data_IF_355044387963
#
_entry.id   IF_355044387963
#
_cell.length_a   1.000
_cell.length_b   1.000
_cell.length_c   1.000
_cell.angle_alpha   90.00
_cell.angle_beta   90.00
_cell.angle_gamma   90.00
#
_symmetry.space_group_name_H-M   'P 1'
#
loop_
_entity.id
_entity.type
_entity.pdbx_description
1 polymer ?
#
# COMPACT_ATOMS: atom_id res chain seq x y z
N UNK A 1 3.67 -11.55 -2.59
CA UNK A 1 2.92 -10.00 -2.75
C UNK A 1 3.42 -9.07 -1.89
N UNK A 2 2.64 -7.47 -2.13
CA UNK A 2 3.03 -6.16 -1.31
C UNK A 2 2.03 -6.15 -0.93
N UNK A 3 1.89 -5.79 0.14
CA UNK A 3 1.00 -5.28 0.56
C UNK A 3 1.15 -3.70 0.82
N UNK A 4 0.27 -3.22 -0.13
CA UNK A 4 0.81 -1.19 -0.49
C UNK A 4 0.15 -0.28 0.89
N UNK A 5 -0.17 -0.75 2.19
CA UNK A 5 -0.52 -0.40 3.47
C UNK A 5 0.72 -0.75 4.85
N UNK A 6 1.63 -1.46 4.22
CA UNK A 6 2.21 -2.51 4.90
C UNK A 6 3.60 -2.75 4.94
N UNK A 7 3.94 -1.99 3.45
CA UNK A 7 5.26 -2.60 2.99
C UNK A 7 6.19 -1.62 3.29
N UNK A 8 7.06 -1.95 3.54
CA UNK A 8 8.54 -1.02 3.37
C UNK A 8 8.76 -0.26 1.70
N UNK A 9 9.90 1.28 2.58
CA UNK A 9 10.01 1.67 1.16
C UNK A 9 10.71 0.65 0.11
N UNK A 10 11.47 -0.21 0.12
CA UNK A 10 12.25 -1.17 -0.37
C UNK A 10 11.46 -2.10 -1.31
N UNK A 11 10.68 -2.93 -0.33
CA UNK A 11 9.38 -3.67 -0.38
C UNK A 11 8.50 -2.87 -1.74
N UNK A 12 8.13 -2.00 -1.69
CA UNK A 12 7.74 -0.90 -2.65
C UNK A 12 8.25 -0.47 -3.92
N UNK A 13 9.28 -0.70 -3.57
CA UNK A 13 10.25 0.17 -5.40
C UNK A 13 10.32 -1.06 -5.90
N UNK A 14 10.26 -2.66 -5.60
CA UNK A 14 10.19 -3.89 -6.47
C UNK A 14 9.02 -4.23 -7.56
N UNK A 15 8.32 -3.00 -7.21
CA UNK A 15 7.00 -3.23 -8.09
C UNK A 15 6.55 -1.99 -9.26
N UNK A 16 6.84 -2.53 -10.42
CA UNK A 16 6.96 -2.11 -11.87
C UNK A 16 6.20 -0.76 -11.69
N UNK A 17 7.09 0.18 -12.38
CA UNK A 17 6.57 1.76 -12.20
C UNK A 17 7.06 2.45 -10.69
N UNK A 18 7.70 1.48 -9.90
CA UNK A 18 7.30 2.50 -8.14
C UNK A 18 9.33 2.93 -7.78
N UNK A 19 9.05 4.12 -8.31
CA UNK A 19 10.55 4.99 -8.03
C UNK A 19 10.68 5.50 -6.48
N UNK A 20 11.28 5.87 -6.27
CA UNK A 20 11.82 5.95 -4.80
C UNK A 20 10.62 6.95 -4.91
N UNK A 21 10.34 7.88 -5.68
CA UNK A 21 9.33 9.50 -5.10
C UNK A 21 8.46 8.98 -4.99
N UNK A 22 7.78 7.99 -5.95
CA UNK A 22 6.27 6.96 -6.29
C UNK A 22 6.18 6.35 -4.87
N UNK A 23 7.37 5.65 -4.34
CA UNK A 23 7.17 4.66 -3.30
C UNK A 23 6.95 6.00 -1.78
N UNK A 24 7.38 7.00 -1.74
CA UNK A 24 7.04 7.88 -0.40
C UNK A 24 6.14 8.70 -0.92
N UNK A 25 5.23 8.69 -1.96
CA UNK A 25 3.52 8.95 -2.14
C UNK A 25 3.04 7.98 -1.29
N UNK A 26 3.23 6.57 -2.23
CA UNK A 26 2.20 5.60 -1.58
C UNK A 26 2.29 5.24 0.15
N UNK A 27 3.70 5.67 0.67
CA UNK A 27 3.51 5.77 2.32
C UNK A 27 2.53 6.91 3.02
N UNK A 28 2.65 7.91 1.96
CA UNK A 28 2.05 9.34 2.64
C UNK A 28 0.66 9.66 2.50
N UNK A 29 0.14 8.59 1.51
CA UNK A 29 -1.48 8.33 1.46
C UNK A 29 -1.76 7.23 2.22
N UNK A 30 -1.07 6.54 2.80
CA UNK A 30 -1.80 5.40 3.68
C UNK A 30 -2.45 5.85 4.61
N UNK A 31 -3.98 5.15 5.42
CA UNK A 31 -3.73 3.95 4.75
C UNK A 31 -4.94 3.80 3.80
N UNK A 32 -4.55 2.76 2.44
CA UNK A 32 -6.18 2.79 1.48
C UNK A 32 -6.88 1.45 1.79
N UNK A 33 -8.42 1.81 1.54
CA UNK A 33 -9.52 0.74 1.85
C UNK A 33 -9.61 0.32 0.52
N UNK A 34 -9.18 0.82 -0.68
CA UNK A 34 -9.97 0.34 -1.87
C UNK A 34 -8.40 0.28 -2.88
N UNK A 35 -8.49 -0.25 -4.18
CA UNK A 35 -8.09 0.37 -5.19
C UNK A 35 -8.12 1.54 -5.88
N UNK A 36 -8.87 1.70 -5.76
CA UNK A 36 -9.61 3.17 -6.29
C UNK A 36 -9.06 4.35 -5.46
N UNK A 37 -8.50 4.56 -4.22
CA UNK A 37 -7.66 4.96 -3.61
C UNK A 37 -6.32 5.17 -3.86
N UNK A 38 -5.88 3.97 -4.19
CA UNK A 38 -4.60 3.75 -4.78
C UNK A 38 -4.83 4.97 -5.79
N UNK A 39 -5.56 4.59 -6.61
CA UNK A 39 -5.83 6.13 -8.03
C UNK A 39 -5.42 7.15 -7.64
N UNK A 40 -5.58 7.87 -6.43
CA UNK A 40 -5.49 9.02 -5.93
C UNK A 40 -4.16 9.65 -5.92
N UNK A 41 -2.87 8.80 -5.56
CA UNK A 41 -1.33 8.77 -5.51
C UNK A 41 -1.06 9.54 -6.90
N UNK A 42 -0.71 10.93 -6.80
CA UNK A 42 0.17 11.01 -8.37
C UNK A 42 0.98 10.71 -8.77
N UNK A 43 0.46 9.88 -10.14
CA UNK A 43 1.11 9.44 -11.24
C UNK A 43 0.71 8.18 -10.94
N UNK A 44 -0.48 7.41 -9.72
CA UNK A 44 -1.61 6.18 -9.90
C UNK A 44 -2.40 6.40 -11.30
N UNK A 45 -2.39 6.26 -11.89
CA UNK A 45 -4.12 6.16 -13.08
C UNK A 45 -4.76 4.54 -13.30
N UNK A 46 -5.49 4.43 -13.58
CA UNK A 46 -6.37 2.84 -13.70
C UNK A 46 -5.36 1.93 -14.11
N UNK A 47 -4.33 2.60 -15.37
CA UNK A 47 -3.16 1.67 -15.95
C UNK A 47 -2.25 1.13 -15.11
N UNK A 48 -1.82 2.15 -14.36
CA UNK A 48 -0.65 1.62 -13.17
C UNK A 48 -1.25 0.77 -12.45
N UNK A 49 -2.45 1.14 -11.71
CA UNK A 49 -3.10 0.52 -10.44
C UNK A 49 -3.31 -1.51 -11.37
N UNK A 50 -3.78 -1.30 -12.47
CA UNK A 50 -3.84 -2.70 -12.97
C UNK A 50 -2.36 -3.33 -13.59
N UNK A 51 -1.53 -2.85 -13.22
CA UNK A 51 -0.25 -3.10 -13.53
C UNK A 51 0.08 -3.56 -11.93
N UNK A 52 -0.14 -2.89 -10.94
CA UNK A 52 0.51 -3.15 -9.41
C UNK A 52 -0.51 -4.56 -8.92
N UNK A 53 -1.48 -4.62 -9.27
CA UNK A 53 -2.42 -5.95 -9.41
C UNK A 53 -1.73 -6.99 -10.20
N UNK A 54 -1.69 -6.87 -11.32
CA UNK A 54 -1.15 -7.79 -11.91
C UNK A 54 0.24 -8.49 -11.35
N UNK A 55 1.14 -7.47 -10.52
CA UNK A 55 2.26 -7.68 -10.27
C UNK A 55 2.57 -8.41 -8.91
N UNK A 56 1.09 -8.34 -8.30
CA UNK A 56 1.26 -8.90 -6.79
C UNK A 56 0.88 -8.13 -5.79
N UNK A 57 0.42 -7.00 -6.11
CA UNK A 57 0.32 -6.00 -5.00
C UNK A 57 -0.59 -6.35 -4.57
N UNK A 58 -0.94 -6.00 -3.33
CA UNK A 58 -2.59 -5.94 -2.95
C UNK A 58 -2.73 -4.62 -2.02
N UNK A 59 -4.11 -4.64 -1.62
CA UNK A 59 -4.67 -3.15 -0.87
C UNK A 59 -4.96 -4.50 0.53
N UNK A 60 -3.99 -4.62 1.80
CA UNK A 60 -4.65 -5.13 2.81
C UNK A 60 -4.98 -4.62 3.85
N UNK A 61 -6.27 -5.06 4.65
CA UNK A 61 -6.64 -4.34 5.66
C UNK A 61 -5.85 -3.37 6.30
N UNK A 62 -6.85 -1.86 6.14
CA UNK A 62 -5.69 -0.86 7.29
C UNK A 62 -5.55 -2.02 8.46
N UNK A 63 -4.59 -1.65 8.62
CA UNK A 63 -3.98 -2.76 10.17
C UNK A 63 -4.55 -1.77 10.97
N UNK A 64 -4.85 -2.08 11.87
CA UNK A 64 -5.10 -1.53 13.28
C UNK A 64 -4.15 -0.89 14.14
N UNK A 65 -4.24 0.13 14.56
CA UNK A 65 -2.83 0.46 15.28
C UNK A 65 -2.64 -0.56 16.48
N UNK A 66 -0.84 -0.57 16.54
CA UNK A 66 -0.68 -1.96 17.37
C UNK A 66 -0.92 -1.55 18.53
N UNK A 67 -1.41 -0.59 19.29
CA UNK A 67 -1.61 -0.74 20.60
C UNK A 67 -3.08 -0.94 20.53
N UNK A 68 -4.05 -0.79 19.63
CA UNK A 68 -5.38 -1.98 19.35
C UNK A 68 -5.17 -3.45 19.83
N UNK A 69 -4.42 -4.15 19.33
CA UNK A 69 -4.23 -5.37 18.54
C UNK A 69 -3.98 -6.09 20.00
N UNK A 70 -2.98 -5.10 21.06
CA UNK A 70 -2.26 -5.63 22.07
C UNK A 70 -3.16 -5.92 22.71
N UNK A 71 -4.05 -5.06 23.14
CA UNK A 71 -4.99 -5.10 24.27
C UNK A 71 -6.15 -5.63 24.17
N UNK A 72 -6.17 -6.02 23.20
CA UNK A 72 -7.16 -7.38 22.32
C UNK A 72 -6.64 -8.78 22.94
N UNK A 73 -5.21 -8.67 23.09
CA UNK A 73 -4.54 -10.55 23.30
C UNK A 73 -4.61 -10.61 24.36
N UNK A 74 -4.85 -9.57 25.78
CA UNK A 74 -5.03 -9.77 26.88
C UNK A 74 -6.54 -10.65 27.66
N UNK A 75 -7.08 -10.14 26.78
CA UNK A 75 -9.13 -10.13 27.50
C UNK A 75 -9.61 -11.81 27.20
#
# INVERSE_FOLDING_TARGET
MVDLNSASLDELQTLPGVDLRTAYDLLLWRPYLTWDEVGFVPGFDGPRVTELQSAGAAVGLPREPSWLVAERREA
#
